data_IF_667711357200
#
_entry.id   IF_667711357200
#
_cell.length_a   1.000
_cell.length_b   1.000
_cell.length_c   1.000
_cell.angle_alpha   90.00
_cell.angle_beta   90.00
_cell.angle_gamma   90.00
#
_symmetry.space_group_name_H-M   'P 1'
#
loop_
_entity.id
_entity.type
_entity.pdbx_description
1 polymer ?
#
# COMPACT_ATOMS: atom_id res chain seq x y z
N UNK A 1 1.24 -4.44 -27.25
CA UNK A 1 1.74 -3.40 -26.43
C UNK A 1 0.49 -2.38 -26.27
N UNK A 2 -0.15 -2.72 -25.48
CA UNK A 2 -1.01 -1.55 -25.92
C UNK A 2 -0.74 -0.41 -24.88
N UNK A 3 -0.50 0.82 -25.24
CA UNK A 3 0.06 2.36 -24.70
C UNK A 3 -1.58 1.95 -24.36
N UNK A 4 -1.57 2.47 -22.96
CA UNK A 4 -2.26 3.37 -22.25
C UNK A 4 -2.34 4.64 -21.61
N UNK A 5 -2.49 5.16 -22.92
CA UNK A 5 -2.55 7.12 -22.84
C UNK A 5 -3.49 7.80 -22.08
N UNK A 6 -3.80 6.80 -21.01
CA UNK A 6 -4.51 7.78 -19.78
C UNK A 6 -3.51 8.59 -19.06
N UNK A 7 -3.99 9.58 -18.33
CA UNK A 7 -2.56 10.64 -17.77
C UNK A 7 -2.84 9.32 -16.58
N UNK A 8 -1.61 9.17 -15.67
CA UNK A 8 -1.25 8.28 -14.53
C UNK A 8 -2.23 8.95 -13.22
N UNK A 9 -3.11 8.22 -12.54
CA UNK A 9 -3.33 8.38 -11.08
C UNK A 9 -2.33 8.70 -10.05
N UNK A 10 -1.38 8.20 -10.25
CA UNK A 10 -0.62 8.72 -9.04
C UNK A 10 1.40 8.67 -10.07
N UNK A 11 1.57 9.89 -9.71
CA UNK A 11 3.19 9.95 -10.38
C UNK A 11 4.04 10.70 -9.42
N UNK A 12 5.57 10.23 -9.44
CA UNK A 12 6.18 11.12 -8.58
C UNK A 12 7.28 11.55 -9.80
N UNK A 13 8.16 12.63 -9.45
CA UNK A 13 9.21 13.07 -10.65
C UNK A 13 10.32 13.46 -9.77
N UNK A 14 11.13 13.06 -9.49
CA UNK A 14 12.75 13.41 -9.38
C UNK A 14 12.27 13.68 -7.67
N UNK A 15 11.69 12.54 -7.01
CA UNK A 15 11.06 12.60 -5.60
C UNK A 15 12.55 12.50 -4.46
N UNK A 16 12.49 13.57 -3.72
CA UNK A 16 13.43 13.32 -2.61
C UNK A 16 13.33 13.63 -1.15
N UNK A 17 13.98 13.22 -0.26
CA UNK A 17 13.82 13.34 0.79
C UNK A 17 14.91 13.69 2.05
N UNK A 18 15.13 14.10 2.39
CA UNK A 18 16.28 14.18 3.44
C UNK A 18 15.68 14.52 4.91
N UNK A 19 16.29 14.16 6.05
CA UNK A 19 16.22 14.16 6.79
C UNK A 19 17.70 14.56 7.68
N UNK A 20 17.79 15.66 8.37
CA UNK A 20 18.79 16.22 8.72
C UNK A 20 20.32 15.49 7.85
N UNK A 21 20.77 15.28 7.79
CA UNK A 21 22.27 14.86 6.80
C UNK A 21 21.95 13.37 6.14
N UNK A 22 20.76 12.77 6.46
CA UNK A 22 20.07 11.51 6.29
C UNK A 22 19.26 11.55 4.87
N UNK A 23 19.88 11.18 3.69
CA UNK A 23 19.29 11.22 2.75
C UNK A 23 18.08 9.71 2.57
N UNK A 24 17.12 9.82 2.94
CA UNK A 24 16.29 8.26 2.82
C UNK A 24 15.68 8.62 1.90
N UNK A 25 15.40 9.35 0.66
CA UNK A 25 14.65 8.81 -0.57
C UNK A 25 15.94 9.67 -1.78
N UNK A 26 16.30 9.55 -2.90
CA UNK A 26 17.23 10.22 -3.54
C UNK A 26 16.56 9.88 -4.80
N UNK A 27 16.38 11.09 -5.87
CA UNK A 27 15.72 10.69 -7.45
C UNK A 27 14.86 9.99 -7.62
N UNK A 28 13.75 9.64 -6.75
CA UNK A 28 12.88 8.77 -7.54
C UNK A 28 11.81 8.90 -7.98
N UNK A 29 11.61 8.18 -9.46
CA UNK A 29 10.45 8.96 -9.93
C UNK A 29 9.50 7.38 -10.42
N UNK A 30 8.60 7.81 -10.60
CA UNK A 30 7.64 6.34 -11.18
C UNK A 30 6.11 7.19 -11.16
N UNK A 31 5.28 6.07 -12.43
CA UNK A 31 3.42 6.44 -12.64
C UNK A 31 3.23 5.30 -12.60
N UNK A 32 1.63 5.17 -12.03
CA UNK A 32 0.62 4.29 -11.76
C UNK A 32 -0.17 4.85 -12.92
N UNK A 33 -0.52 4.29 -13.89
CA UNK A 33 -1.55 4.23 -14.84
C UNK A 33 -3.17 3.39 -14.69
N UNK A 34 -4.51 4.11 -14.55
CA UNK A 34 -5.85 4.03 -13.62
C UNK A 34 -5.78 2.22 -13.98
N UNK A 35 -6.07 1.29 -12.67
CA UNK A 35 -6.37 0.80 -12.59
C UNK A 35 -5.20 -0.45 -12.83
N UNK A 36 -3.73 0.24 -12.74
CA UNK A 36 -2.71 -0.50 -12.52
C UNK A 36 -2.30 -1.01 -11.39
N UNK A 37 -0.73 -1.55 -11.10
CA UNK A 37 -0.39 -1.81 -9.65
C UNK A 37 1.12 -2.16 -9.87
N UNK A 38 1.70 -1.32 -9.02
CA UNK A 38 3.10 -0.98 -8.70
C UNK A 38 3.48 -1.63 -7.39
N UNK A 39 5.13 -2.13 -7.27
CA UNK A 39 5.17 -2.70 -6.29
C UNK A 39 6.80 -1.53 -5.84
N UNK A 40 6.44 -0.96 -4.58
CA UNK A 40 8.03 -0.73 -4.41
C UNK A 40 8.32 -1.94 -3.59
N UNK A 41 9.92 -2.57 -3.71
CA UNK A 41 10.36 -3.59 -2.50
C UNK A 41 12.04 -3.04 -2.65
N UNK A 42 12.17 -3.96 -1.65
CA UNK A 42 13.69 -3.17 -0.98
C UNK A 42 14.19 -3.50 0.34
N UNK A 43 15.49 -3.91 1.11
CA UNK A 43 15.95 -3.83 2.29
C UNK A 43 14.71 -3.09 3.37
N UNK A 44 14.56 -3.25 4.84
CA UNK A 44 14.45 -2.17 5.64
C UNK A 44 15.55 -1.12 5.72
N UNK A 45 14.35 -0.35 5.79
CA UNK A 45 15.43 1.63 5.47
C UNK A 45 15.79 1.49 4.29
N UNK A 46 15.21 0.91 3.40
CA UNK A 46 15.48 1.40 2.20
C UNK A 46 14.84 2.91 1.52
N UNK A 47 13.85 3.33 2.22
CA UNK A 47 12.89 4.74 2.04
C UNK A 47 11.45 4.28 1.70
N UNK A 48 11.39 2.90 1.73
CA UNK A 48 9.82 2.43 1.18
C UNK A 48 8.51 2.87 1.54
N UNK A 49 8.68 3.11 2.93
CA UNK A 49 7.87 3.62 3.71
C UNK A 49 7.65 5.54 3.93
N UNK A 50 8.59 5.68 3.56
CA UNK A 50 9.16 7.41 3.30
C UNK A 50 8.53 7.53 2.44
N UNK A 51 8.24 7.14 0.87
CA UNK A 51 7.74 7.54 0.18
C UNK A 51 5.77 7.53 -0.20
N UNK A 52 5.56 6.82 0.75
CA UNK A 52 4.48 6.49 1.07
C UNK A 52 3.93 7.73 1.89
N UNK A 53 4.54 7.68 3.03
CA UNK A 53 4.27 8.85 3.96
C UNK A 53 4.00 9.95 3.03
N UNK A 54 4.86 10.22 2.28
CA UNK A 54 5.24 11.63 1.30
C UNK A 54 3.83 11.93 0.57
N UNK A 55 3.37 10.64 -0.39
CA UNK A 55 2.32 10.34 -0.99
C UNK A 55 1.03 10.62 -0.33
N UNK A 56 0.62 10.03 0.96
CA UNK A 56 -0.48 10.47 1.85
C UNK A 56 -0.25 12.27 2.21
N UNK A 57 0.85 12.35 2.03
CA UNK A 57 0.92 13.88 2.98
C UNK A 57 1.37 13.92 4.18
N UNK A 58 1.99 12.87 5.24
CA UNK A 58 2.17 12.74 6.69
C UNK A 58 3.58 13.12 6.82
N UNK A 59 4.27 13.26 5.11
CA UNK A 59 5.62 13.55 5.22
C UNK A 59 5.61 14.61 4.21
N UNK A 60 6.73 15.81 3.96
CA UNK A 60 6.75 16.56 2.33
C UNK A 60 8.58 16.19 1.70
N UNK A 61 7.78 16.43 0.69
CA UNK A 61 9.47 16.01 -0.47
C UNK A 61 10.51 16.97 0.18
N UNK A 62 11.95 16.83 0.26
CA UNK A 62 12.32 17.74 0.03
C UNK A 62 12.83 18.59 -0.87
N UNK A 63 12.50 17.80 -2.29
CA UNK A 63 12.64 17.98 -3.67
C UNK A 63 11.56 17.04 -4.65
N UNK A 64 11.56 17.29 -5.92
CA UNK A 64 10.75 17.08 -6.53
C UNK A 64 9.16 16.51 -6.39
N UNK A 65 8.47 16.09 -6.95
CA UNK A 65 7.09 16.57 -6.85
C UNK A 65 6.48 15.21 -7.22
N UNK A 66 4.90 15.15 -6.02
CA UNK A 66 4.05 14.08 -6.16
C UNK A 66 2.55 14.79 -6.87
N UNK A 67 2.30 13.98 -8.06
CA UNK A 67 0.91 13.66 -8.57
C UNK A 67 -0.26 12.84 -8.39
N UNK A 68 -1.39 13.37 -7.70
CA UNK A 68 -2.12 11.99 -7.91
C UNK A 68 -3.60 12.94 -8.52
N UNK A 69 -4.17 11.96 -9.49
CA UNK A 69 -5.20 12.32 -10.03
C UNK A 69 -5.38 13.55 -10.39
N UNK A 70 -4.07 14.15 -11.13
CA UNK A 70 -3.65 15.42 -11.67
C UNK A 70 -3.77 16.47 -10.92
N UNK A 71 -3.54 16.18 -9.58
CA UNK A 71 -3.45 16.93 -8.22
C UNK A 71 -2.11 17.25 -8.05
N UNK A 72 -1.49 18.42 -8.08
CA UNK A 72 -0.27 18.35 -7.11
C UNK A 72 0.21 18.07 -5.69
N UNK A 73 0.70 17.51 -4.83
CA UNK A 73 0.32 17.12 -3.52
C UNK A 73 1.72 17.49 -3.19
N UNK A 74 2.92 17.49 -3.47
CA UNK A 74 4.37 18.07 -3.15
C UNK A 74 4.49 19.08 -1.87
N UNK A 75 3.35 19.88 -1.82
CA UNK A 75 3.24 21.01 -0.44
C UNK A 75 2.28 20.35 0.60
N UNK A 76 2.16 20.99 1.72
CA UNK A 76 0.80 20.73 2.61
C UNK A 76 -0.26 21.20 2.02
N UNK A 77 -1.50 20.69 2.33
CA UNK A 77 -3.02 21.53 2.39
C UNK A 77 -2.92 22.75 2.45
N UNK A 78 -3.53 23.34 1.18
CA UNK A 78 -3.31 24.80 1.81
C UNK A 78 -5.33 24.50 1.99
N UNK A 79 -6.08 24.35 2.55
CA UNK A 79 -7.50 24.67 3.13
C UNK A 79 -8.27 22.77 3.38
N UNK A 80 -8.98 22.60 4.07
CA UNK A 80 -10.14 21.72 4.76
C UNK A 80 -10.83 20.88 3.37
N UNK A 81 -10.89 21.76 2.38
CA UNK A 81 -11.30 21.09 1.66
C UNK A 81 -10.28 20.33 0.26
N UNK A 82 -8.99 21.18 0.40
CA UNK A 82 -8.26 20.43 -0.30
C UNK A 82 -7.59 19.06 0.51
N UNK A 83 -7.44 18.93 2.25
CA UNK A 83 -6.95 18.00 2.75
C UNK A 83 -8.04 16.88 2.29
N UNK A 84 -9.41 17.17 2.70
CA UNK A 84 -10.49 16.01 2.38
C UNK A 84 -9.98 15.38 0.59
N UNK A 85 -9.91 16.06 -0.27
CA UNK A 85 -9.95 15.77 -1.61
C UNK A 85 -8.93 14.64 -1.46
N UNK A 86 -7.86 15.19 -1.32
CA UNK A 86 -6.50 14.38 -1.18
C UNK A 86 -6.87 13.15 -0.51
N UNK A 87 -7.39 13.40 0.69
CA UNK A 87 -7.29 11.85 1.57
C UNK A 87 -8.53 11.36 0.78
N UNK A 88 -9.48 11.77 -0.04
CA UNK A 88 -10.48 10.72 -0.70
C UNK A 88 -9.85 9.90 -1.87
N UNK A 89 -8.90 10.68 -2.84
CA UNK A 89 -8.04 10.28 -3.84
C UNK A 89 -7.40 9.02 -3.51
N UNK A 90 -6.40 9.09 -2.28
CA UNK A 90 -5.33 8.17 -2.09
C UNK A 90 -5.66 7.81 -0.36
N UNK A 91 -5.56 6.46 -0.26
CA UNK A 91 -5.89 5.95 0.88
C UNK A 91 -4.83 4.84 1.03
N UNK A 92 -4.49 4.97 2.79
CA UNK A 92 -3.17 3.96 3.07
C UNK A 92 -3.74 3.03 3.86
N UNK A 93 -3.22 1.54 3.54
CA UNK A 93 -3.54 1.10 4.61
C UNK A 93 -2.13 0.55 5.01
N UNK A 94 -2.26 0.55 7.02
CA UNK A 94 -0.56 0.36 7.52
C UNK A 94 -0.53 -1.20 7.68
N UNK A 95 0.59 -1.48 7.81
CA UNK A 95 1.04 -2.66 8.38
C UNK A 95 0.53 -3.38 9.90
N UNK A 96 0.10 -2.73 10.55
CA UNK A 96 -0.38 -3.08 12.19
C UNK A 96 -2.09 -2.39 12.09
N UNK A 97 -2.54 -3.28 11.62
CA UNK A 97 -4.05 -3.12 11.76
C UNK A 97 -4.69 -2.84 13.15
N UNK A 98 -3.89 -2.94 14.40
CA UNK A 98 -4.22 -2.67 15.65
C UNK A 98 -3.83 -1.39 16.06
N UNK A 99 -3.00 -0.98 15.33
CA UNK A 99 -2.75 0.77 15.45
C UNK A 99 -3.53 1.98 14.28
N UNK A 100 -3.76 1.23 13.36
CA UNK A 100 -5.07 1.96 12.75
C UNK A 100 -6.23 1.91 12.98
N UNK A 101 -6.85 1.20 13.64
CA UNK A 101 -8.44 1.60 13.93
C UNK A 101 -8.29 1.46 15.75
N UNK A 102 -9.65 2.83 15.92
CA UNK A 102 -10.19 3.03 17.19
C UNK A 102 -10.70 2.13 18.09
N UNK A 103 -9.82 1.53 18.98
CA UNK A 103 -10.25 0.49 19.77
C UNK A 103 -11.86 0.72 20.19
N UNK A 104 -12.78 1.76 20.26
CA UNK A 104 -13.76 1.90 21.10
C UNK A 104 -14.56 1.97 19.82
N UNK A 105 -14.93 1.75 18.49
CA UNK A 105 -15.11 1.86 17.02
C UNK A 105 -14.75 0.26 16.54
N UNK A 106 -16.20 0.08 16.37
CA UNK A 106 -16.70 -1.18 15.53
C UNK A 106 -16.34 -0.67 13.71
N UNK A 107 -16.64 -1.98 13.06
CA UNK A 107 -16.44 -1.91 11.91
C UNK A 107 -17.08 -0.81 11.07
N UNK A 108 -18.30 -1.11 11.33
CA UNK A 108 -19.43 -0.22 11.23
C UNK A 108 -19.53 0.92 11.07
N UNK A 109 -18.95 1.34 12.24
CA UNK A 109 -19.24 2.65 12.80
C UNK A 109 -17.73 3.64 11.92
N UNK A 110 -16.79 2.88 12.40
CA UNK A 110 -15.28 3.27 11.40
C UNK A 110 -15.44 3.26 9.41
N UNK A 111 -16.63 2.56 9.49
CA UNK A 111 -16.98 2.74 7.82
C UNK A 111 -17.73 4.06 7.20
N UNK A 112 -18.63 4.04 8.55
CA UNK A 112 -19.92 5.07 8.49
C UNK A 112 -19.23 6.40 8.53
N UNK A 113 -17.93 6.80 9.44
CA UNK A 113 -17.07 7.85 9.47
C UNK A 113 -16.66 8.39 8.45
N UNK A 114 -16.04 7.05 7.66
CA UNK A 114 -15.39 7.76 6.01
C UNK A 114 -15.76 7.96 5.42
N UNK A 115 -17.75 7.32 5.29
CA UNK A 115 -18.92 7.98 4.24
C UNK A 115 -19.38 9.21 4.60
N UNK A 116 -19.24 9.42 5.56
CA UNK A 116 -20.39 10.90 6.22
C UNK A 116 -19.09 11.94 6.03
N UNK A 117 -17.85 11.56 6.46
CA UNK A 117 -16.55 12.62 5.40
C UNK A 117 -16.40 13.24 4.48
N UNK A 118 -16.46 11.70 3.63
CA UNK A 118 -15.97 12.14 2.45
C UNK A 118 -17.35 12.27 0.95
N UNK A 119 -18.39 11.74 1.72
CA UNK A 119 -19.66 11.79 0.76
C UNK A 119 -20.61 12.55 0.57
N UNK A 120 -21.38 12.90 2.37
CA UNK A 120 -22.31 13.72 2.52
C UNK A 120 -23.98 12.91 2.30
N UNK A 121 -23.65 11.59 2.28
CA UNK A 121 -24.88 10.77 1.85
C UNK A 121 -26.27 10.53 2.78
N UNK A 122 -26.53 10.46 2.75
CA UNK A 122 -28.11 10.58 3.79
C UNK A 122 -28.12 8.98 4.42
N UNK A 123 -28.61 8.88 5.66
CA UNK A 123 -27.85 7.70 6.62
C UNK A 123 -28.27 6.34 5.90
N UNK A 124 -29.64 6.55 5.24
CA UNK A 124 -30.02 5.05 4.54
C UNK A 124 -28.24 4.44 3.56
N UNK A 125 -28.63 5.51 2.29
CA UNK A 125 -27.58 4.81 1.13
C UNK A 125 -26.23 4.48 1.92
N UNK A 126 -25.82 5.10 3.35
CA UNK A 126 -24.25 4.66 3.93
C UNK A 126 -24.61 3.23 5.11
N UNK A 127 -25.80 3.04 5.03
CA UNK A 127 -25.78 1.48 5.85
C UNK A 127 -26.12 0.41 4.20
N UNK A 128 -26.30 0.79 3.65
CA UNK A 128 -26.55 0.13 2.17
C UNK A 128 -24.73 0.28 1.64
N UNK A 129 -24.31 1.10 1.73
CA UNK A 129 -22.87 1.41 1.43
C UNK A 129 -22.10 0.45 2.19
N UNK A 130 -22.60 0.82 3.39
CA UNK A 130 -21.53 -0.59 4.78
C UNK A 130 -21.50 -1.69 4.51
N UNK A 131 -22.81 -2.42 4.27
CA UNK A 131 -23.15 -3.90 3.50
C UNK A 131 -22.38 -4.13 2.53
N UNK A 132 -22.31 -3.37 1.72
CA UNK A 132 -22.06 -3.85 0.51
C UNK A 132 -20.61 -4.07 0.81
N UNK A 133 -19.78 -3.05 1.25
CA UNK A 133 -18.15 -3.00 1.79
C UNK A 133 -17.28 -3.93 2.85
N UNK A 134 -18.70 -4.33 3.78
CA UNK A 134 -18.63 -5.04 4.47
C UNK A 134 -18.51 -6.85 3.71
N UNK A 135 -19.27 -6.79 3.08
CA UNK A 135 -19.95 -8.24 2.11
C UNK A 135 -18.56 -8.26 0.96
N UNK A 136 -17.68 -7.55 1.01
CA UNK A 136 -16.97 -7.38 -0.17
C UNK A 136 -15.62 -7.96 -0.07
N UNK A 137 -15.47 -7.30 1.46
CA UNK A 137 -14.13 -7.90 2.96
C UNK A 137 -14.78 -9.10 3.21
N UNK A 138 -15.71 -10.06 2.90
CA UNK A 138 -16.32 -11.13 3.69
C UNK A 138 -16.02 -10.87 4.97
N UNK A 139 -17.00 -9.97 5.65
CA UNK A 139 -17.16 -10.31 6.83
C UNK A 139 -18.52 -10.07 7.28
N UNK A 140 -19.47 -11.09 8.16
CA UNK A 140 -20.27 -10.99 8.77
C UNK A 140 -20.84 -9.39 9.28
N UNK A 141 -22.12 -9.97 9.81
CA UNK A 141 -23.17 -8.93 10.22
C UNK A 141 -22.64 -8.89 11.91
N UNK A 142 -21.88 -10.09 12.39
CA UNK A 142 -22.20 -10.21 13.72
C UNK A 142 -20.30 -9.18 13.75
N UNK A 143 -19.49 -9.79 13.08
CA UNK A 143 -17.89 -9.12 12.57
C UNK A 143 -18.08 -7.75 12.44
N UNK A 144 -19.11 -6.63 11.42
CA UNK A 144 -18.91 -5.96 11.69
C UNK A 144 -19.55 -4.63 12.44
N UNK A 145 -20.10 -5.56 13.08
CA UNK A 145 -20.55 -5.37 14.95
C UNK A 145 -19.59 -5.39 15.87
N UNK A 146 -18.72 -6.25 15.70
CA UNK A 146 -17.75 -6.51 16.85
C UNK A 146 -16.67 -5.43 17.35
N UNK A 147 -16.12 -4.95 18.32
CA UNK A 147 -14.95 -4.09 18.61
C UNK A 147 -13.73 -4.66 18.27
N UNK A 148 -12.70 -3.93 17.34
CA UNK A 148 -11.56 -4.63 17.16
C UNK A 148 -10.71 -5.75 18.13
N UNK A 149 -11.08 -5.44 19.54
CA UNK A 149 -10.45 -6.58 20.32
C UNK A 149 -10.80 -7.53 20.19
N UNK A 150 -12.42 -8.10 19.28
CA UNK A 150 -12.77 -9.52 19.81
C UNK A 150 -12.43 -9.80 18.34
N UNK A 151 -12.06 -9.26 17.10
CA UNK A 151 -11.54 -9.60 15.61
C UNK A 151 -9.99 -10.14 15.19
N UNK A 152 -10.13 -11.51 14.70
CA UNK A 152 -8.79 -12.07 14.60
C UNK A 152 -7.80 -10.68 14.04
N UNK A 153 -6.61 -10.91 13.71
CA UNK A 153 -5.70 -10.18 13.20
C UNK A 153 -5.95 -9.82 11.70
N UNK A 154 -6.58 -10.84 10.86
CA UNK A 154 -7.19 -10.68 9.26
C UNK A 154 -8.62 -10.16 9.27
N UNK A 155 -9.22 -10.49 10.07
CA UNK A 155 -10.50 -9.31 10.60
C UNK A 155 -10.37 -8.21 10.55
N UNK A 156 -9.73 -7.67 11.02
CA UNK A 156 -9.30 -6.34 11.26
C UNK A 156 -8.44 -5.32 10.15
N UNK A 157 -7.87 -6.54 9.73
CA UNK A 157 -7.00 -6.21 8.29
C UNK A 157 -8.13 -5.89 7.40
N UNK A 158 -9.09 -6.74 6.82
CA UNK A 158 -10.55 -6.72 6.49
C UNK A 158 -11.15 -5.66 6.80
N UNK A 159 -11.65 -5.31 8.04
CA UNK A 159 -12.02 -4.05 8.33
C UNK A 159 -11.29 -2.86 8.01
N UNK A 160 -9.92 -2.40 7.86
CA UNK A 160 -8.48 -1.35 7.58
C UNK A 160 -8.96 -1.33 6.02
N UNK A 161 -9.17 -2.45 4.94
CA UNK A 161 -9.35 -2.10 3.64
C UNK A 161 -10.81 -2.15 3.41
N UNK A 162 -12.09 -2.44 3.95
CA UNK A 162 -13.74 -1.62 3.66
C UNK A 162 -13.18 -0.18 4.19
N UNK A 163 -12.37 0.26 5.46
CA UNK A 163 -12.85 1.77 5.63
C UNK A 163 -12.02 2.38 4.38
N UNK A 164 -11.14 2.13 3.69
CA UNK A 164 -9.83 2.88 3.09
C UNK A 164 -10.47 2.64 1.92
N UNK A 165 -11.40 1.86 1.35
CA UNK A 165 -12.20 1.85 0.22
C UNK A 165 -13.67 2.32 0.61
N UNK A 166 -14.09 2.78 1.94
CA UNK A 166 -15.59 3.47 1.79
C UNK A 166 -15.24 5.30 1.16
N UNK A 167 -13.64 6.26 1.04
CA UNK A 167 -13.67 7.14 0.49
C UNK A 167 -13.68 7.01 -1.10
N UNK A 168 -13.99 5.51 -1.94
CA UNK A 168 -13.26 4.99 -3.30
C UNK A 168 -12.26 5.90 -3.85
N UNK A 169 -11.51 5.50 -3.20
CA UNK A 169 -10.10 6.06 -3.76
C UNK A 169 -9.67 5.90 -4.90
N UNK A 170 -8.69 6.95 -5.62
CA UNK A 170 -8.27 5.99 -6.92
C UNK A 170 -7.13 5.31 -7.20
N UNK A 171 -6.20 5.51 -5.70
CA UNK A 171 -5.25 5.11 -5.40
C UNK A 171 -5.21 4.40 -4.04
N UNK A 172 -5.10 2.98 -3.79
CA UNK A 172 -5.12 2.60 -2.89
C UNK A 172 -3.52 2.27 -2.17
N UNK A 173 -2.90 2.56 -1.14
CA UNK A 173 -1.47 2.20 -1.12
C UNK A 173 -1.43 0.98 -0.02
N UNK A 174 -0.86 -0.34 0.41
CA UNK A 174 -0.85 -0.99 0.74
C UNK A 174 0.71 -1.32 1.51
N UNK A 175 0.65 -0.59 2.63
CA UNK A 175 2.00 -0.90 3.31
C UNK A 175 1.98 -1.87 4.23
N UNK A 176 3.33 -2.89 3.68
CA UNK A 176 3.35 -3.96 3.97
C UNK A 176 2.04 -4.71 4.88
N UNK A 177 1.05 -4.35 4.47
CA UNK A 177 -0.34 -4.60 5.63
C UNK A 177 -0.71 -5.96 5.18
N UNK A 178 -0.28 -6.98 4.60
CA UNK A 178 -0.69 -8.82 4.89
C UNK A 178 0.30 -9.42 5.52
N UNK A 179 2.12 -9.03 5.81
CA UNK A 179 3.35 -9.44 6.33
C UNK A 179 2.99 -10.15 7.62
N UNK A 180 2.31 -9.81 8.05
CA UNK A 180 1.83 -9.90 9.71
C UNK A 180 0.35 -10.49 9.70
N UNK A 181 0.28 -11.39 8.52
CA UNK A 181 -0.84 -12.65 8.39
C UNK A 181 -0.22 -14.10 8.47
N UNK A 182 -1.17 -14.85 8.96
CA UNK A 182 -0.63 -16.13 8.61
C UNK A 182 -0.88 -16.68 7.68
N UNK A 183 -0.42 -17.54 6.61
CA UNK A 183 -0.24 -17.85 5.46
C UNK A 183 -1.64 -17.71 4.94
N UNK A 184 -2.52 -18.54 5.21
CA UNK A 184 -3.97 -19.22 4.83
C UNK A 184 -4.65 -17.79 5.10
N UNK A 185 -4.38 -16.70 5.89
CA UNK A 185 -5.43 -15.92 5.84
C UNK A 185 -4.81 -14.57 5.03
N UNK A 186 -3.41 -14.50 4.94
CA UNK A 186 -2.67 -13.77 3.57
C UNK A 186 -3.37 -14.27 2.30
N UNK A 187 -3.46 -15.15 2.01
CA UNK A 187 -3.92 -15.40 0.44
C UNK A 187 -5.01 -15.25 0.86
N UNK A 188 -5.99 -15.38 1.49
CA UNK A 188 -7.31 -14.90 1.38
C UNK A 188 -7.45 -13.12 0.63
N UNK A 189 -6.56 -12.91 1.93
CA UNK A 189 -6.47 -11.12 1.41
C UNK A 189 -5.96 -10.78 0.69
N UNK A 190 -4.89 -11.38 -0.39
CA UNK A 190 -4.34 -11.52 -1.93
C UNK A 190 -5.77 -11.28 -2.59
N UNK A 191 -6.05 -12.60 -2.32
CA UNK A 191 -7.60 -12.68 -3.40
C UNK A 191 -8.48 -11.59 -3.78
N UNK A 192 -8.95 -11.46 -2.26
CA UNK A 192 -9.89 -10.35 -2.02
C UNK A 192 -9.49 -9.12 -2.61
N UNK A 193 -8.19 -8.66 -2.27
CA UNK A 193 -7.18 -7.28 -2.99
C UNK A 193 -7.21 -7.42 -4.48
N UNK A 194 -7.03 -8.97 -5.25
CA UNK A 194 -7.29 -8.80 -6.43
C UNK A 194 -8.75 -8.76 -7.10
N UNK A 195 -9.52 -9.41 -6.41
CA UNK A 195 -10.84 -9.55 -6.72
C UNK A 195 -11.29 -7.62 -6.79
N UNK A 196 -11.30 -7.10 -5.92
CA UNK A 196 -11.40 -5.31 -5.59
C UNK A 196 -10.58 -4.71 -6.80
N UNK A 197 -9.40 -5.30 -7.20
CA UNK A 197 -8.75 -4.08 -8.01
C UNK A 197 -9.52 -4.61 -9.70
N UNK A 198 -9.92 -5.92 -9.78
CA UNK A 198 -10.52 -5.88 -11.19
C UNK A 198 -12.17 -5.59 -11.03
N UNK A 199 -12.37 -5.38 -9.67
CA UNK A 199 -14.07 -5.35 -9.93
C UNK A 199 -14.38 -3.28 -9.85
N UNK A 200 -13.51 -3.12 -8.77
CA UNK A 200 -13.61 -1.77 -8.19
C UNK A 200 -12.58 -0.62 -9.21
N UNK A 201 -12.07 -1.28 -10.05
CA UNK A 201 -10.52 -0.21 -10.70
C UNK A 201 -9.46 0.29 -10.09
N UNK A 202 -9.37 0.00 -9.24
CA UNK A 202 -8.74 0.71 -7.91
C UNK A 202 -7.01 0.47 -8.34
N UNK A 203 -6.32 1.45 -8.15
CA UNK A 203 -5.23 1.20 -8.67
C UNK A 203 -4.33 0.79 -7.45
N UNK A 204 -3.20 0.40 -7.54
CA UNK A 204 -2.33 0.03 -6.20
C UNK A 204 -1.32 -0.04 -5.96
N UNK A 205 -0.62 0.82 -5.07
CA UNK A 205 0.88 0.90 -4.59
C UNK A 205 1.48 0.13 -3.52
N UNK A 206 1.82 -1.10 -3.79
CA UNK A 206 2.40 -2.24 -3.29
C UNK A 206 3.94 -2.03 -2.57
N UNK A 207 3.59 -1.65 -1.16
CA UNK A 207 4.84 -2.03 0.02
C UNK A 207 5.12 -3.03 0.55
N UNK A 208 6.20 -3.78 -0.24
CA UNK A 208 6.60 -5.23 0.44
C UNK A 208 7.83 -6.02 0.42
N UNK A 209 8.23 -6.41 1.39
CA UNK A 209 10.25 -7.34 1.04
C UNK A 209 9.02 -8.72 1.02
N UNK A 210 7.81 -8.86 0.77
CA UNK A 210 7.80 -10.19 0.55
C UNK A 210 7.32 -10.82 -1.41
N UNK A 211 8.45 -11.13 -1.75
CA UNK A 211 8.01 -11.45 -3.30
C UNK A 211 7.09 -11.67 -4.29
N UNK A 212 6.60 -12.94 -3.15
CA UNK A 212 5.31 -13.57 -3.49
C UNK A 212 3.99 -13.16 -3.51
N UNK A 213 4.02 -11.98 -2.34
CA UNK A 213 2.89 -11.00 -2.71
C UNK A 213 3.09 -9.85 -3.51
N UNK A 214 4.19 -9.60 -3.83
CA UNK A 214 4.25 -8.64 -5.08
C UNK A 214 4.09 -9.27 -6.51
N UNK A 215 4.48 -10.27 -6.82
CA UNK A 215 4.28 -11.55 -7.48
C UNK A 215 2.44 -11.35 -7.63
N UNK A 216 1.89 -11.40 -6.69
CA UNK A 216 0.32 -12.15 -7.09
C UNK A 216 0.05 -10.54 -7.07
N UNK A 217 -0.11 -9.27 -7.04
CA UNK A 217 -0.64 -8.55 -6.55
C UNK A 217 -0.64 -7.32 -7.62
N UNK A 218 1.07 -7.70 -8.26
CA UNK A 218 1.60 -6.03 -9.09
C UNK A 218 1.99 -6.78 -10.20
N UNK A 219 1.61 -5.15 -10.99
CA UNK A 219 1.94 -5.56 -12.72
C UNK A 219 3.49 -4.95 -13.09
N UNK A 220 3.91 -4.01 -12.48
CA UNK A 220 5.36 -3.78 -12.04
C UNK A 220 6.03 -3.72 -11.34
N UNK A 221 7.50 -3.75 -11.10
CA UNK A 221 7.83 -3.51 -9.46
C UNK A 221 9.65 -2.73 -9.70
N UNK A 222 9.43 -2.21 -8.76
CA UNK A 222 10.14 -0.82 -8.94
C UNK A 222 11.46 -1.49 -7.35
N UNK A 223 12.74 -1.83 -7.24
CA UNK A 223 13.72 -2.11 -6.29
C UNK A 223 14.32 -1.01 -5.48
N UNK A 224 14.13 -0.60 -4.85
CA UNK A 224 14.32 0.56 -3.79
C UNK A 224 15.95 0.14 -3.01
N UNK A 225 16.87 0.85 -3.15
CA UNK A 225 18.47 0.31 -2.59
C UNK A 225 18.61 1.64 -2.14
N UNK A 226 18.95 1.95 -0.85
CA UNK A 226 19.68 3.37 -0.08
C UNK A 226 18.92 4.63 -0.92
N UNK A 227 17.63 4.34 -0.95
CA UNK A 227 16.89 5.16 -1.30
C UNK A 227 16.78 5.53 -2.71
N UNK A 228 17.42 4.90 -3.79
CA UNK A 228 17.57 5.13 -5.10
C UNK A 228 17.23 4.03 -5.72
N UNK A 229 16.26 4.16 -6.82
CA UNK A 229 15.71 2.89 -7.84
C UNK A 229 16.97 2.08 -8.14
N UNK A 230 16.96 0.84 -7.94
CA UNK A 230 18.53 -0.07 -8.48
C UNK A 230 17.64 -0.48 -9.44
N UNK A 231 16.35 -1.13 -9.75
CA UNK A 231 16.01 -1.47 -10.90
C UNK A 231 14.11 -1.74 -10.74
N UNK A 232 13.78 -1.24 -12.05
CA UNK A 232 12.59 -1.58 -12.59
C UNK A 232 11.72 -2.35 -13.92
N UNK A 233 11.12 -2.54 -13.82
CA UNK A 233 9.87 -3.55 -14.83
C UNK A 233 9.12 -3.85 -14.60
N UNK A 234 8.44 -4.85 -15.43
CA UNK A 234 6.97 -5.55 -15.29
C UNK A 234 7.49 -6.73 -14.28
N UNK A 235 6.56 -6.96 -12.84
CA UNK A 235 6.81 -7.92 -11.92
C UNK A 235 7.65 -9.02 -12.51
N UNK A 236 7.15 -9.87 -13.04
CA UNK A 236 7.36 -11.16 -13.64
C UNK A 236 8.89 -10.88 -13.96
N UNK A 237 9.76 -10.07 -14.81
CA UNK A 237 10.52 -9.78 -15.81
C UNK A 237 11.67 -9.84 -14.25
N UNK A 238 11.29 -8.73 -13.62
CA UNK A 238 12.02 -8.30 -12.01
C UNK A 238 12.41 -9.46 -10.90
N UNK A 239 11.48 -10.42 -10.79
CA UNK A 239 11.90 -11.42 -10.21
C UNK A 239 12.57 -12.62 -10.85
N UNK A 240 11.79 -12.50 -11.67
CA UNK A 240 12.62 -13.99 -12.18
C UNK A 240 14.16 -13.95 -13.03
N UNK A 241 14.19 -12.96 -13.74
CA UNK A 241 15.67 -12.77 -14.18
C UNK A 241 16.35 -10.95 -13.53
N UNK A 242 16.88 -10.98 -12.31
CA UNK A 242 17.22 -9.65 -11.66
C UNK A 242 18.48 -9.71 -12.39
N UNK A 243 18.61 -7.72 -12.91
CA UNK A 243 20.21 -7.46 -13.52
C UNK A 243 20.96 -6.73 -12.44
N UNK A 244 20.08 -6.77 -11.30
CA UNK A 244 20.68 -5.60 -10.32
C UNK A 244 21.37 -6.36 -8.84
N UNK A 245 22.43 -6.44 -8.41
CA UNK A 245 22.98 -7.12 -7.57
C UNK A 245 22.23 -7.05 -6.10
N UNK A 246 21.35 -5.77 -6.03
CA UNK A 246 20.34 -5.96 -4.70
C UNK A 246 19.11 -6.65 -5.20
N UNK A 247 18.26 -6.54 -6.67
CA UNK A 247 17.89 -7.27 -6.52
C UNK A 247 17.38 -9.07 -6.28
N UNK A 248 18.81 -9.33 -6.90
CA UNK A 248 19.40 -10.61 -6.90
C UNK A 248 19.26 -10.67 -5.46
N UNK A 249 19.91 -10.16 -4.68
CA UNK A 249 20.34 -10.70 -3.05
C UNK A 249 18.89 -10.46 -2.65
N UNK A 250 18.01 -9.66 -3.42
CA UNK A 250 16.55 -9.85 -1.92
C UNK A 250 15.77 -10.74 -2.91
N UNK A 251 15.99 -11.09 -4.16
CA UNK A 251 15.42 -12.48 -4.39
C UNK A 251 15.92 -13.91 -3.75
N UNK A 252 17.65 -14.03 -3.47
CA UNK A 252 18.39 -14.77 -3.13
C UNK A 252 17.67 -15.30 -1.34
N UNK A 253 17.40 -14.69 -1.01
CA UNK A 253 17.01 -13.98 0.88
C UNK A 253 15.24 -14.82 0.80
N UNK A 254 14.88 -15.33 -0.09
CA UNK A 254 13.38 -15.49 -0.27
C UNK A 254 13.45 -17.11 -0.27
N UNK A 255 13.42 -17.67 0.97
CA UNK A 255 13.41 -19.26 1.24
C UNK A 255 12.41 -20.23 -0.24
N UNK A 256 13.26 -21.38 -0.51
CA UNK A 256 12.70 -21.58 -1.31
C UNK A 256 12.45 -23.57 -1.11
N UNK A 257 11.78 -24.48 -2.18
CA UNK A 257 11.79 -25.37 -1.15
C UNK A 257 13.51 -26.06 -1.23
N UNK A 258 13.66 -27.01 -0.41
CA UNK A 258 15.13 -27.11 -0.22
C UNK A 258 16.02 -26.47 0.07
N UNK A 259 15.65 -25.00 0.42
CA UNK A 259 16.75 -24.12 0.76
C UNK A 259 17.08 -24.51 2.24
N UNK A 260 18.70 -24.49 2.33
CA UNK A 260 18.96 -24.95 4.01
C UNK A 260 19.87 -23.53 4.78
N UNK A 261 19.88 -22.69 5.59
CA UNK A 261 20.27 -21.45 5.93
C UNK A 261 21.68 -21.94 5.94
N UNK A 262 22.04 -20.99 5.70
CA UNK A 262 23.71 -20.58 5.78
C UNK A 262 24.01 -19.93 7.02
N UNK A 263 24.30 -20.65 7.73
CA UNK A 263 25.21 -19.94 9.44
C UNK A 263 26.46 -18.97 8.91
N UNK A 264 26.39 -18.33 8.83
CA UNK A 264 27.68 -17.38 8.63
C UNK A 264 27.63 -17.33 10.08
N UNK A 265 28.72 -18.46 10.96
CA UNK A 265 29.32 -17.91 12.04
C UNK A 265 30.02 -16.65 12.52
N UNK A 266 29.66 -15.54 13.22
CA UNK A 266 30.68 -14.49 13.40
C UNK A 266 32.05 -15.35 13.36
N UNK A 267 33.27 -15.19 13.03
CA UNK A 267 34.49 -15.24 13.26
C UNK A 267 34.77 -14.78 14.39
N UNK A 268 34.72 -15.38 15.43
CA UNK A 268 35.33 -15.01 17.00
C UNK A 268 37.04 -13.70 16.32
N UNK A 269 36.83 -12.82 16.84
CA UNK A 269 37.86 -12.21 16.13
C UNK A 269 39.03 -12.07 17.66
N UNK A 270 39.84 -12.83 17.04
CA UNK A 270 40.89 -12.30 18.51
C UNK A 270 41.60 -11.12 18.42
#
# INVERSE_FOLDING_TARGET
MPDTNGAPVLETAGLRKQFGDLVAVDDVSFRIPPGRSLAIVGESGAGKTTIARMIVGLEWPTSGTITACGHDRSEPPRSARDRRRRAREVQIVFQDPYTSLDPRQNAHAAIDEVLRLHHGWPAERRRDRIAELTGLVGLDARQSRALPRSLSGGQRQRVAIARALAAEPAVLILDESVAALDVSIQAQVLNLLADIRDQAGVSYLLISHDLAVVRQLTDEALVLHCGTVAERGPTARVLDNPQHPSTQRLRASVPRPGWKPRYVHPSAGR
#
